data_IF_435512867462
#
_entry.id   IF_435512867462
#
_cell.length_a   1.000
_cell.length_b   1.000
_cell.length_c   1.000
_cell.angle_alpha   90.00
_cell.angle_beta   90.00
_cell.angle_gamma   90.00
#
_symmetry.space_group_name_H-M   'P 1'
#
loop_
_entity.id
_entity.type
_entity.pdbx_description
1 polymer ?
#
# COMPACT_ATOMS: atom_id res chain seq x y z
N UNK A 1 -8.89 -8.69 -10.95
CA UNK A 1 -10.06 -8.64 -11.37
C UNK A 1 -11.47 -9.55 -11.36
N UNK A 2 -12.48 -9.33 -10.48
CA UNK A 2 -13.55 -9.82 -10.60
C UNK A 2 -14.37 -10.55 -11.53
N UNK A 3 -14.46 -11.90 -11.23
CA UNK A 3 -15.42 -12.32 -12.15
C UNK A 3 -17.42 -12.14 -12.17
N UNK A 4 -17.15 -11.27 -13.03
CA UNK A 4 -19.45 -10.70 -12.45
C UNK A 4 -20.07 -12.05 -12.03
N UNK A 5 -19.62 -13.58 -12.46
CA UNK A 5 -20.55 -14.51 -12.40
C UNK A 5 -20.47 -15.36 -11.12
N UNK A 6 -19.06 -15.97 -10.74
CA UNK A 6 -18.55 -16.73 -9.65
C UNK A 6 -17.42 -16.19 -8.51
N UNK A 7 -17.82 -14.76 -8.44
CA UNK A 7 -16.92 -14.28 -7.49
C UNK A 7 -14.94 -14.73 -7.29
N UNK A 8 -14.88 -15.27 -8.48
CA UNK A 8 -13.61 -15.54 -9.51
C UNK A 8 -12.49 -14.16 -8.76
N UNK A 9 -11.51 -14.59 -8.53
CA UNK A 9 -10.33 -13.86 -8.43
C UNK A 9 -9.12 -13.76 -9.22
N UNK A 10 -8.65 -13.27 -10.26
CA UNK A 10 -8.04 -13.20 -11.43
C UNK A 10 -6.72 -12.11 -11.14
N UNK A 11 -5.59 -12.62 -10.95
CA UNK A 11 -4.70 -11.66 -11.21
C UNK A 11 -4.28 -11.27 -12.54
N UNK A 12 -4.05 -10.18 -13.25
CA UNK A 12 -3.88 -9.80 -14.24
C UNK A 12 -2.85 -8.94 -14.57
N UNK A 13 -1.74 -8.77 -15.40
CA UNK A 13 -0.84 -8.22 -15.94
C UNK A 13 -0.82 -7.55 -17.61
N UNK A 14 -0.91 -6.41 -17.16
CA UNK A 14 -1.10 -5.90 -18.67
C UNK A 14 -2.18 -6.65 -19.90
N UNK A 15 -3.55 -6.70 -19.08
CA UNK A 15 -4.51 -7.47 -19.61
C UNK A 15 -4.40 -9.01 -20.02
N UNK A 16 -2.80 -9.62 -19.31
CA UNK A 16 -2.81 -10.70 -19.67
C UNK A 16 -3.46 -11.49 -18.07
N UNK A 17 -4.25 -12.47 -17.85
CA UNK A 17 -4.37 -13.44 -16.79
C UNK A 17 -3.23 -14.20 -16.10
N UNK A 18 -2.22 -13.90 -15.15
CA UNK A 18 -1.07 -14.56 -14.56
C UNK A 18 -1.41 -15.46 -13.78
N UNK A 19 -2.61 -15.50 -13.17
CA UNK A 19 -3.08 -16.41 -12.01
C UNK A 19 -4.42 -16.57 -11.56
N UNK A 20 -5.02 -17.24 -11.13
CA UNK A 20 -6.30 -17.81 -10.42
C UNK A 20 -5.76 -17.82 -8.88
N UNK A 21 -7.02 -17.06 -8.11
CA UNK A 21 -6.80 -17.70 -6.66
C UNK A 21 -8.14 -18.02 -6.65
N UNK A 22 -8.66 -19.16 -6.24
CA UNK A 22 -10.04 -19.63 -5.79
C UNK A 22 -10.28 -18.94 -4.47
N UNK A 23 -11.52 -18.83 -3.99
CA UNK A 23 -12.43 -17.89 -3.42
C UNK A 23 -12.22 -19.28 -1.91
N UNK A 24 -12.03 -20.12 -2.41
CA UNK A 24 -11.69 -21.39 -1.02
C UNK A 24 -10.52 -21.12 -0.31
N UNK A 25 -9.42 -20.48 -1.04
CA UNK A 25 -8.45 -19.94 -0.36
C UNK A 25 -7.94 -19.11 0.59
N UNK A 26 -9.23 -18.15 1.02
CA UNK A 26 -9.41 -17.16 1.74
C UNK A 26 -10.54 -17.41 2.64
N UNK A 27 -10.24 -17.62 4.07
CA UNK A 27 -11.23 -17.50 4.79
C UNK A 27 -12.25 -16.09 5.05
N UNK A 28 -12.36 -15.37 4.62
CA UNK A 28 -12.91 -14.12 4.44
C UNK A 28 -13.57 -13.87 2.56
N UNK A 29 -14.64 -13.64 2.17
CA UNK A 29 -15.05 -13.23 1.12
C UNK A 29 -14.39 -12.04 1.35
N UNK A 30 -14.30 -11.24 -0.39
CA UNK A 30 -14.14 -9.72 -0.48
C UNK A 30 -14.69 -9.35 0.03
N UNK A 31 -15.22 -8.96 1.24
CA UNK A 31 -16.26 -7.36 1.04
C UNK A 31 -15.21 -6.19 0.07
N UNK A 32 -16.08 -5.41 0.29
CA UNK A 32 -15.30 -3.60 -0.09
C UNK A 32 -13.83 -3.48 0.72
N UNK A 33 -12.69 -3.33 0.48
CA UNK A 33 -11.83 -3.07 1.85
C UNK A 33 -12.07 -1.95 2.54
N UNK A 34 -12.10 -2.39 3.58
CA UNK A 34 -12.81 -1.31 4.77
C UNK A 34 -11.25 -0.62 5.30
N UNK A 35 -10.20 -1.13 5.27
CA UNK A 35 -8.69 -0.14 5.32
C UNK A 35 -7.74 -0.78 4.05
N UNK A 36 -6.61 0.48 4.22
CA UNK A 36 -5.75 -0.35 3.27
C UNK A 36 -4.41 0.07 4.25
N UNK A 37 -3.46 -1.12 4.68
CA UNK A 37 -2.33 -1.02 5.09
C UNK A 37 -1.33 -0.57 4.14
N UNK A 38 -0.36 0.37 4.75
CA UNK A 38 1.13 1.15 3.99
C UNK A 38 2.00 0.66 4.69
N UNK A 39 2.63 -0.91 4.04
CA UNK A 39 3.62 -1.35 4.99
C UNK A 39 4.96 -2.12 3.82
N UNK A 40 5.78 -2.16 4.46
CA UNK A 40 6.97 -3.05 4.09
C UNK A 40 8.36 -3.22 4.85
N UNK A 41 9.03 -4.31 4.55
CA UNK A 41 10.23 -4.59 5.25
C UNK A 41 11.21 -4.57 4.23
N UNK A 42 12.37 -4.14 4.62
CA UNK A 42 13.72 -3.93 4.03
C UNK A 42 14.41 -5.74 4.49
N UNK A 43 14.90 -6.33 3.44
CA UNK A 43 15.27 -7.84 3.75
C UNK A 43 16.82 -7.15 3.51
N UNK A 44 17.60 -7.35 4.47
CA UNK A 44 19.13 -7.81 4.66
C UNK A 44 19.72 -8.60 4.80
N UNK A 45 20.20 -9.02 4.04
CA UNK A 45 20.97 -10.82 3.80
C UNK A 45 22.69 -10.49 4.18
N UNK A 46 22.70 -9.29 4.46
CA UNK A 46 24.55 -9.25 4.18
C UNK A 46 25.21 -9.46 5.10
N UNK A 47 26.20 -10.22 5.46
CA UNK A 47 27.77 -10.51 6.51
C UNK A 47 27.51 -9.23 7.49
N UNK A 48 26.56 -9.34 8.37
CA UNK A 48 27.20 -7.57 9.57
C UNK A 48 25.91 -7.11 9.43
N UNK A 49 24.99 -7.66 8.97
CA UNK A 49 23.45 -6.98 9.28
C UNK A 49 23.40 -5.22 9.54
N UNK A 50 24.10 -4.85 8.02
CA UNK A 50 24.20 -3.25 8.22
C UNK A 50 22.37 -2.80 7.00
N UNK A 51 21.36 -3.00 7.96
CA UNK A 51 20.67 -2.12 7.65
C UNK A 51 20.71 -0.62 6.89
N UNK A 52 20.13 -0.40 5.35
CA UNK A 52 19.94 0.64 4.89
C UNK A 52 18.61 1.75 5.25
N UNK A 53 19.20 2.60 5.42
CA UNK A 53 18.21 4.21 6.21
C UNK A 53 17.19 4.03 4.43
N UNK A 54 16.49 3.01 4.16
CA UNK A 54 16.00 2.79 2.97
C UNK A 54 14.57 3.97 3.66
N UNK A 55 13.83 4.64 2.74
CA UNK A 55 12.94 5.25 2.62
C UNK A 55 11.58 4.90 2.65
N UNK A 56 10.06 5.03 2.72
CA UNK A 56 8.73 4.76 2.40
C UNK A 56 8.88 5.78 1.35
N UNK A 57 8.08 5.29 0.14
CA UNK A 57 7.61 6.25 -1.01
C UNK A 57 8.87 7.09 -1.83
N UNK A 58 8.71 8.30 -1.37
CA UNK A 58 10.05 8.99 -1.93
C UNK A 58 10.80 9.16 -0.71
N UNK A 59 10.62 9.42 0.83
CA UNK A 59 10.98 8.99 2.18
C UNK A 59 10.53 10.71 2.19
N UNK A 60 9.54 11.68 1.88
CA UNK A 60 9.23 12.75 2.38
C UNK A 60 8.16 12.16 3.15
N UNK A 61 7.83 13.24 4.72
CA UNK A 61 6.39 12.60 5.46
C UNK A 61 4.99 12.84 4.80
N UNK A 62 4.28 12.11 4.97
CA UNK A 62 3.20 11.98 4.26
C UNK A 62 2.40 13.31 4.49
N UNK A 63 2.38 13.82 5.35
CA UNK A 63 1.84 15.73 5.92
C UNK A 63 2.45 16.68 4.70
N UNK A 64 3.49 16.04 3.60
CA UNK A 64 4.04 17.45 3.29
C UNK A 64 3.20 17.94 1.94
N UNK A 65 2.38 17.45 2.18
CA UNK A 65 1.74 17.71 0.50
C UNK A 65 1.92 16.86 -0.76
N UNK A 66 0.90 16.99 -1.75
CA UNK A 66 0.81 16.12 -2.74
C UNK A 66 2.05 16.37 -3.82
N UNK A 67 2.11 17.28 -3.61
CA UNK A 67 2.75 18.20 -4.94
C UNK A 67 4.43 17.96 -3.86
N UNK A 68 4.60 17.21 -3.42
CA UNK A 68 6.44 17.04 -2.90
C UNK A 68 6.66 15.19 -2.79
N UNK A 69 5.45 14.80 -1.92
CA UNK A 69 5.47 13.83 -1.55
C UNK A 69 4.93 12.54 -2.44
N UNK A 70 5.39 11.17 -2.25
CA UNK A 70 4.96 10.09 -3.56
C UNK A 70 3.16 10.15 -2.71
N UNK A 71 2.16 10.27 -4.03
CA UNK A 71 0.53 10.03 -4.27
C UNK A 71 0.31 8.76 -5.08
N UNK A 72 -0.45 8.27 -4.56
CA UNK A 72 -1.54 7.55 -5.09
C UNK A 72 -3.22 8.20 -5.72
N UNK A 73 -2.87 8.00 -7.26
CA UNK A 73 -3.89 9.45 -7.37
C UNK A 73 -5.20 9.29 -7.45
N UNK A 74 -5.18 7.56 -8.36
CA UNK A 74 -6.37 6.66 -8.55
C UNK A 74 -7.07 5.33 -7.43
N UNK A 75 -6.66 5.76 -6.11
CA UNK A 75 -7.47 4.46 -5.36
C UNK A 75 -8.72 4.50 -5.25
N UNK A 76 -8.72 3.42 -5.77
CA UNK A 76 -10.68 2.94 -5.22
C UNK A 76 -10.87 2.08 -4.52
N UNK A 77 -9.68 0.93 -3.63
CA UNK A 77 -10.01 0.39 -2.80
C UNK A 77 -10.79 0.40 -1.41
N UNK A 78 -9.73 1.76 -0.74
CA UNK A 78 -10.47 1.94 0.42
C UNK A 78 -10.31 3.39 0.68
N UNK A 79 -10.78 3.87 1.58
CA UNK A 79 -10.80 5.59 2.31
C UNK A 79 -10.09 5.93 3.35
N UNK A 80 -9.74 4.91 3.97
CA UNK A 80 -8.95 4.95 5.16
C UNK A 80 -7.80 3.90 5.31
N UNK A 81 -6.72 4.76 5.10
CA UNK A 81 -5.26 4.24 5.05
C UNK A 81 -4.82 3.95 6.84
N UNK A 82 -3.95 2.88 7.01
CA UNK A 82 -3.17 2.68 8.08
C UNK A 82 -1.72 2.12 7.82
N UNK A 83 -0.87 2.29 8.58
CA UNK A 83 0.59 2.00 8.41
C UNK A 83 1.11 0.97 9.29
N UNK A 84 2.23 0.21 8.77
CA UNK A 84 2.40 -1.02 9.78
C UNK A 84 3.50 -0.27 10.59
N UNK A 85 4.02 0.95 10.81
CA UNK A 85 5.04 1.32 11.11
C UNK A 85 4.68 2.37 11.65
N UNK A 86 3.79 3.43 12.52
CA UNK A 86 3.32 4.60 12.45
C UNK A 86 3.94 5.57 12.51
N UNK A 87 5.27 5.45 13.26
CA UNK A 87 6.73 5.88 13.94
C UNK A 87 7.68 6.26 12.98
N UNK A 88 7.28 5.78 11.42
CA UNK A 88 8.54 5.56 10.47
C UNK A 88 8.12 6.20 9.47
N UNK A 89 6.99 5.95 9.14
CA UNK A 89 6.31 6.45 7.95
C UNK A 89 4.86 6.54 8.38
N UNK A 90 4.28 7.46 7.30
CA UNK A 90 2.63 7.98 7.53
C UNK A 90 1.87 7.40 6.02
N UNK A 91 0.42 7.67 6.20
CA UNK A 91 -0.12 7.64 5.08
C UNK A 91 -1.34 8.42 5.18
N UNK A 92 -2.06 9.55 4.18
CA UNK A 92 -2.57 10.43 4.77
C UNK A 92 -3.28 10.57 3.10
N UNK A 93 -4.72 10.36 3.63
CA UNK A 93 -6.20 10.59 2.61
C UNK A 93 -5.98 12.11 2.26
N UNK A 94 -5.73 12.83 0.87
CA UNK A 94 -5.85 13.76 0.49
C UNK A 94 -6.83 14.06 0.04
N UNK A 95 -8.25 13.08 -0.11
CA UNK A 95 -9.63 13.21 -0.48
C UNK A 95 -9.91 12.96 -1.95
N UNK A 96 -11.02 13.12 -2.28
CA UNK A 96 -11.32 12.68 -3.64
C UNK A 96 -11.56 14.25 -5.04
N UNK A 97 -10.67 14.21 -5.81
CA UNK A 97 -10.80 15.29 -6.66
C UNK A 97 -12.08 15.35 -7.65
N UNK A 98 -12.70 16.06 -8.06
CA UNK A 98 -13.85 16.14 -8.46
C UNK A 98 -13.95 15.28 -10.14
N UNK A 99 -12.49 15.70 -10.63
CA UNK A 99 -12.00 15.24 -11.93
C UNK A 99 -11.54 14.27 -12.39
N UNK A 100 -11.20 13.32 -10.88
CA UNK A 100 -10.64 11.95 -11.16
C UNK A 100 -11.23 11.54 -10.46
N UNK A 101 -11.64 9.62 -10.79
CA UNK A 101 -11.86 8.79 -9.86
C UNK A 101 -11.37 7.89 -9.17
N UNK A 102 -11.49 8.31 -7.84
CA UNK A 102 -10.94 7.29 -6.70
C UNK A 102 -10.22 8.26 -5.91
N UNK A 103 -9.52 8.03 -4.56
CA UNK A 103 -8.80 8.71 -3.50
C UNK A 103 -7.43 8.92 -3.64
N UNK A 104 -7.26 10.39 -3.41
CA UNK A 104 -5.60 10.62 -3.72
C UNK A 104 -5.16 10.15 -2.08
N UNK A 105 -3.91 9.50 -2.28
CA UNK A 105 -3.19 9.08 -0.81
C UNK A 105 -2.11 9.21 -1.05
N UNK A 106 -1.17 10.18 -0.01
CA UNK A 106 -0.09 10.72 0.39
C UNK A 106 0.41 9.66 1.13
N UNK A 107 1.76 9.10 1.02
CA UNK A 107 2.32 7.85 1.84
C UNK A 107 3.73 8.23 2.18
N UNK A 108 4.40 8.05 2.51
CA UNK A 108 6.20 8.19 2.90
C UNK A 108 6.59 8.77 4.54
N UNK A 109 7.55 8.98 4.26
CA UNK A 109 8.72 9.10 5.62
C UNK A 109 10.28 8.63 5.54
N UNK A 110 10.78 8.63 6.59
CA UNK A 110 12.34 8.69 6.62
C UNK A 110 12.06 6.77 7.06
N UNK A 111 11.45 6.10 7.42
CA UNK A 111 11.88 4.78 7.29
C UNK A 111 12.93 4.73 7.90
N UNK A 112 13.57 3.54 7.78
CA UNK A 112 14.86 3.36 8.13
C UNK A 112 15.18 2.37 9.37
N UNK A 113 16.49 1.55 9.95
CA UNK A 113 17.08 1.11 10.22
C UNK A 113 16.23 0.71 11.94
N UNK A 114 15.26 1.56 12.77
CA UNK A 114 14.61 1.14 13.86
C UNK A 114 13.12 0.91 13.51
N UNK A 115 12.56 0.72 12.23
CA UNK A 115 11.37 0.72 11.62
C UNK A 115 11.23 -0.95 11.47
N UNK A 116 12.33 -1.54 11.30
CA UNK A 116 12.12 -3.38 10.90
C UNK A 116 12.08 -3.97 12.39
N UNK A 117 12.38 -3.25 13.52
CA UNK A 117 11.56 -3.57 15.06
C UNK A 117 10.54 -3.03 15.21
N UNK A 118 9.65 -3.87 15.14
CA UNK A 118 8.49 -4.51 15.16
C UNK A 118 8.12 -5.28 16.31
N UNK A 119 7.75 -5.15 17.64
CA UNK A 119 7.60 -6.00 18.97
C UNK A 119 7.21 -7.16 18.71
#
# INVERSE_FOLDING_TARGET
MQDPTGENWWVTVLDHAIGYYPPTVFDTRFPQAVYVEMGGRVLDTRPGGNHTTTPMGNGIPSCAGSRFVATIMDYHAANRGVTTTPSCYGVNPLGIEKDRSGYMVAYGGPGGIYCDQAD
#
